data_IF_257915568255
#
_entry.id   IF_257915568255
#
_cell.length_a   1.000
_cell.length_b   1.000
_cell.length_c   1.000
_cell.angle_alpha   90.00
_cell.angle_beta   90.00
_cell.angle_gamma   90.00
#
_symmetry.space_group_name_H-M   'P 1'
#
loop_
_entity.id
_entity.type
_entity.pdbx_description
1 polymer ?
#
# COMPACT_ATOMS: atom_id res chain seq x y z
N UNK A 1 -0.11 -10.96 -14.10
CA UNK A 1 -0.73 -9.50 -14.70
C UNK A 1 0.33 -8.61 -14.63
N UNK A 2 0.06 -7.72 -15.47
CA UNK A 2 1.09 -6.47 -15.37
C UNK A 2 0.96 -5.31 -15.14
N UNK A 3 1.46 -5.26 -13.64
CA UNK A 3 0.86 -3.35 -13.42
C UNK A 3 1.30 -2.50 -13.91
N UNK A 4 1.15 -1.29 -13.97
CA UNK A 4 1.50 0.02 -14.25
C UNK A 4 2.73 0.64 -13.27
N UNK A 5 3.31 1.32 -13.45
CA UNK A 5 4.66 2.01 -12.75
C UNK A 5 4.22 2.35 -11.66
N UNK A 6 3.37 3.05 -11.77
CA UNK A 6 2.57 3.69 -9.94
C UNK A 6 2.77 2.35 -8.94
N UNK A 7 1.81 1.43 -9.34
CA UNK A 7 1.70 0.36 -8.54
C UNK A 7 2.86 -0.36 -8.11
N UNK A 8 3.97 -0.61 -9.45
CA UNK A 8 5.30 -1.23 -9.20
C UNK A 8 5.94 -0.36 -8.16
N UNK A 9 5.89 0.96 -7.92
CA UNK A 9 6.65 1.74 -7.00
C UNK A 9 6.37 1.88 -5.07
N UNK A 10 4.83 1.49 -5.50
CA UNK A 10 3.35 1.54 -4.11
C UNK A 10 4.39 0.31 -3.74
N UNK A 11 4.39 -0.84 -4.36
CA UNK A 11 4.64 -2.31 -3.93
C UNK A 11 6.13 -2.22 -3.65
N UNK A 12 6.77 -1.82 -4.28
CA UNK A 12 8.55 -1.84 -3.83
C UNK A 12 8.68 -1.33 -2.20
N UNK A 13 7.32 -0.61 -1.73
CA UNK A 13 7.98 -0.08 -0.05
C UNK A 13 7.20 -0.69 1.08
N UNK A 14 6.59 -2.07 0.38
CA UNK A 14 6.09 -3.50 1.15
C UNK A 14 6.82 -4.48 1.63
N UNK A 15 7.25 -4.82 2.63
CA UNK A 15 8.32 -5.86 2.77
C UNK A 15 7.35 -6.68 3.02
N UNK A 16 7.19 -8.10 1.92
CA UNK A 16 6.65 -9.24 2.20
C UNK A 16 6.87 -10.17 2.91
N UNK A 17 6.20 -10.49 4.28
CA UNK A 17 6.33 -11.68 4.88
C UNK A 17 6.38 -10.72 6.86
N UNK A 18 6.85 -9.48 6.33
CA UNK A 18 6.77 -8.46 7.80
C UNK A 18 5.08 -8.28 8.50
N UNK A 19 5.46 -8.44 9.69
CA UNK A 19 4.15 -8.37 10.65
C UNK A 19 4.15 -6.82 11.03
N UNK A 20 3.53 -6.20 10.19
CA UNK A 20 3.27 -4.87 10.54
C UNK A 20 2.51 -4.25 11.88
N UNK A 21 2.39 -3.35 12.73
CA UNK A 21 1.58 -3.07 13.61
C UNK A 21 0.64 -2.58 13.13
N UNK A 22 -0.74 -1.94 13.48
CA UNK A 22 -1.57 -1.16 12.91
C UNK A 22 -0.91 0.32 13.21
N UNK A 23 -0.57 0.90 13.21
CA UNK A 23 -0.05 2.58 13.46
C UNK A 23 0.94 2.33 12.11
N UNK A 24 1.72 1.49 12.25
CA UNK A 24 2.70 1.08 10.76
C UNK A 24 2.08 1.22 9.86
N UNK A 25 1.03 -0.40 9.43
CA UNK A 25 0.69 -0.41 8.47
C UNK A 25 -0.47 0.80 7.84
N UNK A 26 -1.36 1.55 8.86
CA UNK A 26 -1.76 2.94 8.51
C UNK A 26 -1.13 3.94 7.74
N UNK A 27 0.32 3.91 8.12
CA UNK A 27 0.74 5.17 7.93
C UNK A 27 1.25 4.51 6.49
N UNK A 28 1.96 3.54 6.56
CA UNK A 28 2.56 2.92 5.23
C UNK A 28 1.57 2.68 3.86
N UNK A 29 -0.03 2.45 4.13
CA UNK A 29 -1.03 2.80 3.52
C UNK A 29 -1.20 3.88 2.67
N UNK A 30 -0.86 5.21 3.55
CA UNK A 30 -1.40 6.69 3.09
C UNK A 30 0.05 6.91 2.36
N UNK A 31 1.17 6.24 2.23
CA UNK A 31 2.58 6.30 1.65
C UNK A 31 2.27 5.99 0.32
N UNK A 32 1.33 4.13 0.39
CA UNK A 32 1.27 3.95 -0.90
C UNK A 32 0.09 4.81 -1.73
N UNK A 33 -0.87 5.38 -1.08
CA UNK A 33 -1.36 6.51 -2.47
C UNK A 33 -0.82 6.74 -3.28
N UNK A 34 -1.68 6.77 -4.33
CA UNK A 34 -0.82 7.78 -5.81
C UNK A 34 -1.74 8.07 -6.75
N UNK A 35 -3.26 7.54 -6.51
CA UNK A 35 -4.11 8.62 -7.15
C UNK A 35 -4.66 9.72 -6.68
N UNK A 36 -5.55 10.48 -7.46
CA UNK A 36 -5.82 12.15 -7.64
C UNK A 36 -6.92 12.25 -6.68
N UNK A 37 -7.35 10.90 -5.91
CA UNK A 37 -8.72 11.26 -5.64
C UNK A 37 -8.36 10.24 -4.06
N UNK A 38 -10.00 10.46 -3.09
CA UNK A 38 -9.53 9.78 -1.98
C UNK A 38 -9.93 8.26 -2.09
N UNK A 39 -8.80 7.15 -2.12
CA UNK A 39 -8.83 5.86 -2.56
C UNK A 39 -9.64 5.57 -1.04
N UNK A 40 -10.50 4.14 -1.38
CA UNK A 40 -10.83 3.62 -0.16
C UNK A 40 -9.68 2.41 0.25
N UNK A 41 -9.82 1.92 1.67
CA UNK A 41 -8.75 1.22 2.19
C UNK A 41 -9.67 -0.09 1.99
N UNK A 42 -8.78 -1.47 1.88
CA UNK A 42 -9.39 -2.61 2.24
C UNK A 42 -9.03 -3.25 3.29
N UNK A 43 -9.93 -4.12 3.75
CA UNK A 43 -9.25 -5.23 4.90
C UNK A 43 -9.60 -6.65 4.73
N UNK A 44 -8.60 -7.32 4.78
CA UNK A 44 -8.89 -8.86 5.58
C UNK A 44 -8.58 -9.35 6.18
N UNK A 45 -9.32 -10.36 6.96
CA UNK A 45 -9.02 -11.13 8.01
C UNK A 45 -8.68 -12.43 7.46
#
# INVERSE_FOLDING_TARGET
>A
MKHGKRYLNSAAKITEGKKYSVEEACRLVKDCHFAKFDETVDLSV
#
